data_IF_640155844314
#
_entry.id   IF_640155844314
#
_cell.length_a   1.000
_cell.length_b   1.000
_cell.length_c   1.000
_cell.angle_alpha   90.00
_cell.angle_beta   90.00
_cell.angle_gamma   90.00
#
_symmetry.space_group_name_H-M   'P 1'
#
loop_
_entity.id
_entity.type
_entity.pdbx_description
1 polymer ?
#
# COMPACT_ATOMS: atom_id res chain seq x y z
N UNK A 1 -2.02 13.04 -13.06
CA UNK A 1 -1.82 13.16 -11.62
C UNK A 1 -2.93 12.62 -10.53
N UNK A 2 -4.17 12.12 -10.50
CA UNK A 2 -5.10 11.61 -10.08
C UNK A 2 -4.68 10.66 -9.50
N UNK A 3 -4.32 9.68 -10.06
CA UNK A 3 -3.61 8.25 -10.02
C UNK A 3 -2.83 8.50 -8.46
N UNK A 4 -1.25 9.42 -8.83
CA UNK A 4 -0.65 9.78 -7.44
C UNK A 4 -1.38 10.03 -6.42
N UNK A 5 -2.45 10.67 -6.83
CA UNK A 5 -3.14 11.57 -5.41
C UNK A 5 -3.88 9.82 -5.01
N UNK A 6 -4.47 8.98 -5.48
CA UNK A 6 -4.87 7.88 -4.53
C UNK A 6 -4.02 6.79 -4.30
N UNK A 7 -2.55 7.27 -4.92
CA UNK A 7 -1.43 6.36 -4.41
C UNK A 7 -1.34 6.65 -3.00
N UNK A 8 -0.90 7.85 -3.23
CA UNK A 8 -0.41 8.93 -1.78
C UNK A 8 -1.51 8.78 -0.64
N UNK A 9 -2.65 8.46 -0.78
CA UNK A 9 -3.84 8.41 0.29
C UNK A 9 -3.57 7.06 0.63
N UNK A 10 -3.20 5.85 -0.45
CA UNK A 10 -3.36 5.10 0.25
C UNK A 10 -1.74 4.56 1.25
N UNK A 11 -1.09 5.24 0.69
CA UNK A 11 0.74 5.56 1.50
C UNK A 11 0.30 5.92 2.71
N UNK A 12 -0.56 6.56 2.96
CA UNK A 12 -1.08 8.07 4.19
C UNK A 12 -1.54 6.43 4.98
N UNK A 13 -2.86 5.95 4.68
CA UNK A 13 -3.32 5.01 5.23
C UNK A 13 -2.40 3.62 6.06
N UNK A 14 -1.59 3.35 5.11
CA UNK A 14 -0.29 2.14 5.65
C UNK A 14 0.67 3.11 6.66
N UNK A 15 0.66 4.13 6.59
CA UNK A 15 1.99 5.00 7.68
C UNK A 15 0.72 5.26 8.72
N UNK A 16 0.07 5.05 8.76
CA UNK A 16 -0.86 6.05 9.68
C UNK A 16 -2.19 5.24 10.48
N UNK A 17 -3.01 4.91 9.12
CA UNK A 17 -3.82 4.65 9.50
C UNK A 17 -4.03 3.05 9.99
N UNK A 18 -3.05 1.93 9.56
CA UNK A 18 -2.91 0.58 10.19
C UNK A 18 -2.29 0.99 10.96
N UNK A 19 -0.93 1.29 11.41
CA UNK A 19 0.02 1.59 12.61
C UNK A 19 -1.65 1.94 13.81
N UNK A 20 -2.60 3.26 13.59
CA UNK A 20 -3.44 3.27 14.44
C UNK A 20 -4.37 2.04 15.04
N UNK A 21 -5.04 1.38 13.80
CA UNK A 21 -5.53 0.25 14.02
C UNK A 21 -4.87 -0.87 14.86
N UNK A 22 -3.68 -1.05 14.98
CA UNK A 22 -3.05 -2.42 15.68
C UNK A 22 -2.14 -1.71 16.86
N UNK A 23 -1.89 -0.14 16.91
CA UNK A 23 -0.94 0.34 18.49
C UNK A 23 -2.07 0.61 19.31
N UNK A 24 -2.74 0.06 20.22
CA UNK A 24 -3.71 0.03 20.87
C UNK A 24 -4.16 -0.99 21.94
N UNK A 25 -5.09 -1.14 22.75
CA UNK A 25 -5.75 -1.68 23.77
C UNK A 25 -6.08 -3.48 23.17
N UNK A 26 -7.14 -3.17 21.88
CA UNK A 26 -7.77 -3.97 21.23
C UNK A 26 -6.42 -5.50 20.38
N UNK A 27 -5.36 -4.48 20.30
CA UNK A 27 -4.03 -5.11 19.67
C UNK A 27 -2.97 -5.57 20.41
N UNK A 28 -1.97 -4.83 19.91
CA UNK A 28 -0.50 -4.78 20.68
C UNK A 28 -0.56 -4.97 21.99
N UNK A 29 -1.46 -3.84 22.63
CA UNK A 29 -1.30 -4.06 24.17
C UNK A 29 -2.73 -4.95 25.08
N UNK A 30 -3.28 -5.70 23.67
CA UNK A 30 -4.15 -7.05 24.53
C UNK A 30 -3.40 -7.88 25.54
N UNK A 31 -3.87 -7.96 26.89
CA UNK A 31 -2.90 -8.60 28.02
C UNK A 31 -3.36 -9.92 27.54
N UNK A 32 -4.34 -10.51 26.61
CA UNK A 32 -5.07 -11.87 26.62
C UNK A 32 -4.20 -12.27 24.87
N UNK A 33 -3.32 -11.53 24.63
CA UNK A 33 -2.72 -12.13 23.24
C UNK A 33 -1.33 -12.57 23.91
N UNK A 34 -1.38 -13.92 23.09
CA UNK A 34 0.47 -14.49 23.68
C UNK A 34 1.43 -13.79 23.10
N UNK A 35 2.80 -13.95 23.96
CA UNK A 35 4.00 -12.93 23.09
C UNK A 35 4.06 -13.11 21.99
N UNK A 36 3.95 -13.87 21.34
CA UNK A 36 3.98 -14.19 19.88
C UNK A 36 3.16 -13.32 18.90
N UNK A 37 2.07 -13.44 19.30
CA UNK A 37 0.90 -12.98 18.36
C UNK A 37 1.05 -11.35 18.61
N UNK A 38 2.02 -10.60 19.95
CA UNK A 38 2.20 -9.38 19.39
C UNK A 38 3.45 -9.11 18.91
N UNK A 39 4.35 -10.33 18.72
CA UNK A 39 5.41 -9.87 17.72
C UNK A 39 5.23 -9.89 16.69
N UNK A 40 4.02 -10.91 15.90
CA UNK A 40 3.47 -10.61 14.34
C UNK A 40 2.76 -9.43 14.00
N UNK A 41 1.86 -8.99 15.41
CA UNK A 41 1.64 -7.51 15.68
C UNK A 41 2.31 -6.65 15.19
N UNK A 42 3.57 -5.78 15.81
CA UNK A 42 4.34 -5.48 15.65
C UNK A 42 5.12 -5.49 14.45
N UNK A 43 5.30 -6.83 13.87
CA UNK A 43 5.79 -6.98 12.58
C UNK A 43 5.05 -6.40 10.79
N UNK A 44 3.26 -6.94 11.19
CA UNK A 44 2.82 -6.11 10.85
C UNK A 44 2.45 -4.70 10.66
N UNK A 45 2.58 -4.13 11.89
CA UNK A 45 2.50 -2.44 11.96
C UNK A 45 3.98 -2.04 11.26
N UNK A 46 4.90 -2.89 11.08
CA UNK A 46 6.22 -2.65 10.97
C UNK A 46 6.43 -2.49 9.53
N UNK A 47 6.11 -3.61 8.99
CA UNK A 47 5.50 -4.18 7.26
C UNK A 47 4.94 -3.09 6.54
N UNK A 48 3.57 -2.67 7.18
CA UNK A 48 2.54 -1.67 7.05
C UNK A 48 3.54 0.01 6.56
N UNK A 49 4.34 0.25 7.34
CA UNK A 49 4.88 1.45 7.58
C UNK A 49 5.85 1.22 6.44
N UNK A 50 6.77 0.49 6.27
CA UNK A 50 7.65 -0.22 5.21
C UNK A 50 7.15 -0.09 3.80
N UNK A 51 5.76 -0.58 3.35
CA UNK A 51 5.32 -0.52 2.42
C UNK A 51 4.75 0.60 1.91
N UNK A 52 3.97 1.58 3.00
CA UNK A 52 3.63 3.20 2.72
C UNK A 52 4.78 3.56 1.90
N UNK A 53 6.16 3.82 2.40
CA UNK A 53 7.33 4.51 2.70
C UNK A 53 7.78 4.17 0.63
N UNK A 54 7.40 2.76 1.12
CA UNK A 54 7.70 1.80 -1.01
C UNK A 54 6.88 2.81 -1.84
N UNK A 55 5.16 2.89 -1.45
CA UNK A 55 4.31 3.17 -2.21
C UNK A 55 4.82 4.81 -2.58
N UNK A 56 5.00 5.65 -1.47
CA UNK A 56 5.44 6.95 -1.84
C UNK A 56 6.46 7.01 -2.84
N UNK A 57 7.40 6.55 -2.31
CA UNK A 57 8.81 6.45 -3.17
C UNK A 57 8.62 6.12 -4.73
N UNK A 58 8.05 4.98 -5.11
CA UNK A 58 7.59 4.48 -6.32
C UNK A 58 6.86 5.18 -7.12
N UNK A 59 6.02 6.13 -6.72
CA UNK A 59 4.74 7.00 -6.81
C UNK A 59 5.50 8.45 -7.52
N UNK A 60 6.32 8.69 -6.69
CA UNK A 60 6.97 10.07 -6.37
C UNK A 60 8.52 9.92 -7.64
N UNK A 61 9.01 9.17 -7.15
CA UNK A 61 10.37 8.67 -7.32
C UNK A 61 11.16 9.43 -8.54
N UNK A 62 10.08 8.64 -9.99
CA UNK A 62 10.93 8.84 -11.42
C UNK A 62 10.44 10.20 -11.76
N UNK A 63 9.40 11.22 -10.84
CA UNK A 63 9.29 13.00 -11.09
C UNK A 63 10.67 13.40 -10.02
N UNK A 64 11.16 12.89 -9.33
CA UNK A 64 12.77 13.64 -8.64
C UNK A 64 14.04 13.38 -9.69
N UNK A 65 13.82 11.99 -9.86
CA UNK A 65 14.91 11.93 -10.95
C UNK A 65 14.57 12.14 -12.24
N UNK A 66 14.18 12.89 -12.84
CA UNK A 66 13.92 13.29 -14.03
C UNK A 66 15.16 14.25 -14.58
N UNK A 67 16.48 14.36 -14.05
CA UNK A 67 17.48 15.19 -14.75
C UNK A 67 17.58 14.55 -16.10
N UNK A 68 16.74 14.92 -17.23
CA UNK A 68 16.98 14.80 -18.97
C UNK A 68 18.14 15.81 -19.16
N UNK A 69 18.90 15.25 -20.33
CA UNK A 69 20.08 15.69 -20.94
C UNK A 69 19.89 16.63 -21.96
N UNK A 70 19.94 17.57 -22.69
CA UNK A 70 19.47 18.02 -23.82
C UNK A 70 19.27 17.10 -24.80
N UNK A 71 18.55 16.87 -25.40
CA UNK A 71 18.40 15.80 -26.54
C UNK A 71 19.12 16.84 -27.72
N UNK A 72 19.89 15.95 -28.60
CA UNK A 72 20.90 16.38 -29.64
C UNK A 72 19.79 16.87 -30.68
N UNK A 73 19.17 15.64 -31.05
CA UNK A 73 18.29 15.75 -31.90
C UNK A 73 16.26 15.56 -31.68
N UNK A 74 15.43 16.05 -32.75
CA UNK A 74 14.28 15.75 -32.52
C UNK A 74 13.70 14.44 -32.04
N UNK A 75 14.29 13.33 -32.53
CA UNK A 75 14.52 11.65 -32.77
C UNK A 75 14.74 11.23 -31.46
N UNK A 76 16.07 12.16 -30.88
CA UNK A 76 16.59 11.62 -29.29
C UNK A 76 15.58 11.94 -28.70
N UNK A 77 15.20 13.24 -28.54
CA UNK A 77 14.23 13.82 -27.83
C UNK A 77 12.86 12.86 -28.33
N UNK A 78 12.13 12.42 -28.80
CA UNK A 78 11.05 11.35 -28.91
C UNK A 78 11.31 10.23 -28.02
N UNK A 79 12.96 9.70 -28.51
CA UNK A 79 13.11 8.01 -27.89
C UNK A 79 13.33 8.43 -25.98
N UNK A 80 14.13 9.61 -25.70
CA UNK A 80 14.09 9.74 -24.43
C UNK A 80 12.56 10.42 -23.62
N UNK A 81 11.47 10.74 -24.18
CA UNK A 81 10.19 10.44 -23.41
C UNK A 81 9.21 9.85 -23.78
N UNK A 82 9.60 8.43 -24.95
CA UNK A 82 9.12 7.32 -24.79
C UNK A 82 10.01 6.11 -23.61
N UNK A 83 11.14 6.24 -23.28
CA UNK A 83 11.88 5.74 -22.16
C UNK A 83 11.17 6.42 -20.89
N UNK A 84 11.78 7.93 -20.56
CA UNK A 84 10.77 7.92 -19.62
C UNK A 84 9.59 7.64 -18.87
N UNK A 85 8.61 7.79 -20.16
CA UNK A 85 7.21 7.34 -19.92
C UNK A 85 6.88 5.75 -19.35
N UNK A 86 8.02 4.87 -20.32
CA UNK A 86 8.19 3.56 -19.58
C UNK A 86 8.44 3.64 -18.01
N UNK A 87 9.36 3.88 -17.66
CA UNK A 87 9.87 4.33 -16.50
C UNK A 87 9.31 4.56 -15.45
N UNK A 88 8.18 5.73 -15.76
CA UNK A 88 6.96 6.00 -14.71
C UNK A 88 5.94 5.19 -14.61
N UNK A 89 5.45 4.15 -16.23
CA UNK A 89 4.88 3.32 -15.76
C UNK A 89 4.96 1.92 -15.24
N UNK A 90 5.77 1.93 -15.18
CA UNK A 90 7.05 0.62 -14.24
C UNK A 90 7.04 0.87 -12.94
N UNK A 91 7.15 2.43 -12.53
CA UNK A 91 7.20 2.76 -11.27
C UNK A 91 5.87 2.63 -10.54
N UNK A 92 4.87 3.04 -10.85
CA UNK A 92 3.70 3.29 -10.95
C UNK A 92 2.65 1.74 -10.48
N UNK A 93 3.47 0.60 -11.45
CA UNK A 93 2.80 -0.61 -11.55
C UNK A 93 3.78 -1.06 -10.50
N UNK A 94 5.14 -0.41 -9.70
CA UNK A 94 5.46 -1.29 -8.52
C UNK A 94 4.63 -0.20 -7.00
N UNK A 95 4.76 0.48 -7.60
CA UNK A 95 3.71 1.58 -6.52
C UNK A 95 2.30 0.59 -5.69
N UNK A 96 1.89 0.48 -7.11
CA UNK A 96 0.22 0.07 -6.80
C UNK A 96 0.34 -1.68 -6.44
N UNK A 97 1.39 -2.37 -6.95
CA UNK A 97 1.42 -3.51 -5.94
C UNK A 97 1.97 -3.53 -4.46
N UNK A 98 3.01 -2.39 -3.97
CA UNK A 98 3.82 -2.57 -3.07
C UNK A 98 2.17 -2.01 -1.99
N UNK A 99 1.85 -1.14 -2.45
CA UNK A 99 0.71 -0.48 -1.74
C UNK A 99 -0.36 -1.39 -2.00
N UNK A 100 -1.13 -2.38 -2.44
CA UNK A 100 -1.78 -3.49 -2.26
C UNK A 100 -1.34 -4.47 -1.65
N UNK A 101 -0.30 -4.99 -1.35
CA UNK A 101 0.18 -6.21 -0.58
C UNK A 101 -0.63 -7.02 0.67
N UNK A 102 0.01 -5.12 1.66
CA UNK A 102 -0.78 -5.41 2.96
C UNK A 102 -2.19 -5.96 3.28
N UNK A 103 -2.74 -4.85 2.21
CA UNK A 103 -4.61 -5.07 3.00
C UNK A 103 -5.26 -6.55 2.13
N UNK A 104 -4.20 -7.00 1.24
CA UNK A 104 -4.97 -7.88 0.24
C UNK A 104 -4.50 -9.06 0.95
N UNK A 105 -2.96 -9.25 1.64
CA UNK A 105 -2.73 -10.05 2.85
C UNK A 105 -3.52 -10.12 4.21
N UNK A 106 -4.25 -8.90 4.61
CA UNK A 106 -5.51 -8.87 5.54
C UNK A 106 -6.23 -9.25 5.44
N UNK A 107 -7.08 -8.91 4.23
CA UNK A 107 -8.12 -10.11 3.66
C UNK A 107 -7.66 -11.43 3.51
N UNK A 108 -6.56 -11.84 3.09
CA UNK A 108 -6.49 -13.06 3.31
C UNK A 108 -6.43 -13.80 4.50
N UNK A 109 -6.14 -13.24 5.46
CA UNK A 109 -5.78 -13.54 6.96
C UNK A 109 -7.03 -14.85 7.27
N UNK A 110 -8.51 -13.93 7.00
CA UNK A 110 -9.51 -14.77 7.45
C UNK A 110 -9.56 -16.27 6.70
N UNK A 111 -8.87 -16.56 5.98
CA UNK A 111 -8.79 -18.16 5.41
C UNK A 111 -8.05 -19.13 5.70
N UNK A 112 -6.84 -18.67 6.97
CA UNK A 112 -6.55 -19.21 7.51
C UNK A 112 -6.71 -19.87 8.92
N UNK A 113 -7.29 -21.29 9.43
CA UNK A 113 -7.45 -21.97 9.87
C UNK A 113 -7.32 -21.26 11.60
N UNK A 114 -8.35 -20.88 12.44
CA UNK A 114 -8.15 -20.75 13.90
C UNK A 114 -7.78 -19.25 14.06
N UNK A 115 -7.99 -18.46 12.61
CA UNK A 115 -7.86 -17.12 12.56
C UNK A 115 -9.37 -16.17 12.91
N UNK A 116 -9.51 -15.00 13.44
CA UNK A 116 -10.66 -14.46 13.08
C UNK A 116 -10.49 -12.68 13.24
N UNK A 117 -11.43 -11.94 12.37
CA UNK A 117 -11.08 -10.52 12.62
C UNK A 117 -11.56 -9.57 13.39
N UNK A 118 -11.71 -10.71 14.58
CA UNK A 118 -12.30 -9.73 16.07
C UNK A 118 -11.83 -10.76 16.94
N UNK A 119 -11.37 -9.96 18.18
CA UNK A 119 -11.13 -11.06 19.56
C UNK A 119 -12.28 -11.27 20.08
N UNK A 120 -12.92 -12.28 20.72
CA UNK A 120 -14.49 -12.51 21.55
C UNK A 120 -14.47 -11.35 22.11
N UNK A 121 -13.55 -10.57 22.95
CA UNK A 121 -13.38 -9.40 23.99
C UNK A 121 -14.20 -8.29 23.00
N UNK A 122 -14.13 -7.77 22.15
CA UNK A 122 -14.45 -6.87 21.15
C UNK A 122 -15.45 -7.14 20.05
N UNK A 123 -15.83 -8.36 19.89
CA UNK A 123 -16.73 -8.43 18.97
C UNK A 123 -17.42 -9.53 18.77
N UNK A 124 -18.51 -9.78 17.98
CA UNK A 124 -19.00 -11.25 17.63
C UNK A 124 -18.28 -11.95 16.62
N UNK A 125 -17.77 -13.20 17.35
CA UNK A 125 -16.77 -14.13 16.60
C UNK A 125 -17.68 -14.48 14.95
N UNK A 126 -16.47 -14.70 14.31
CA UNK A 126 -16.54 -14.55 12.65
C UNK A 126 -17.07 -13.26 11.96
N UNK A 127 -16.96 -11.89 12.75
CA UNK A 127 -17.17 -11.11 12.42
C UNK A 127 -15.31 -10.40 11.57
N UNK A 128 -15.91 -9.53 10.89
CA UNK A 128 -14.40 -8.73 10.26
C UNK A 128 -14.81 -7.86 9.59
N UNK A 129 -14.47 -6.25 11.10
CA UNK A 129 -15.00 -5.49 10.66
C UNK A 129 -13.75 -4.27 10.13
N UNK A 130 -12.96 -4.97 9.80
CA UNK A 130 -11.81 -4.24 8.51
C UNK A 130 -11.53 -4.91 7.46
N UNK A 131 -12.86 -5.61 6.70
CA UNK A 131 -12.60 -6.94 6.27
C UNK A 131 -13.03 -5.51 4.54
N UNK A 132 -14.26 -4.40 4.75
CA UNK A 132 -14.76 -3.66 4.35
C UNK A 132 -13.55 -2.48 3.30
N UNK A 133 -13.08 -2.38 4.63
CA UNK A 133 -11.23 -1.05 4.64
C UNK A 133 -10.61 -1.59 3.44
N UNK A 134 -10.05 -2.94 3.95
CA UNK A 134 -8.97 -3.19 3.47
C UNK A 134 -9.13 -3.63 1.73
N UNK A 135 -10.50 -4.28 1.55
CA UNK A 135 -11.26 -4.06 0.00
C UNK A 135 -10.99 -2.86 -0.57
N UNK A 136 -11.57 -1.68 -0.01
CA UNK A 136 -11.90 -0.38 -0.73
C UNK A 136 -10.42 -0.44 -0.73
N UNK A 137 -9.62 -0.07 -0.25
CA UNK A 137 -7.84 0.52 -0.40
C UNK A 137 -6.82 -0.31 -0.87
N UNK A 138 -7.06 -1.35 -1.05
CA UNK A 138 -6.64 -2.26 -1.97
C UNK A 138 -6.87 -2.00 -3.21
N UNK A 139 -8.68 -1.69 -3.82
CA UNK A 139 -8.56 -1.64 -4.25
C UNK A 139 -8.11 -0.17 -5.09
N UNK A 140 -7.89 0.55 -4.51
CA UNK A 140 -7.22 2.11 -4.47
C UNK A 140 -6.22 1.82 -5.18
N UNK A 141 -5.10 1.20 -4.76
CA UNK A 141 -3.87 1.50 -4.96
C UNK A 141 -3.87 0.69 -6.70
N UNK A 142 -4.63 -0.18 -6.67
CA UNK A 142 -4.70 -0.78 -8.25
C UNK A 142 -5.32 0.13 -8.86
N UNK A 143 -6.52 0.57 -8.82
CA UNK A 143 -7.40 1.81 -9.75
C UNK A 143 -6.37 2.99 -9.95
N UNK A 144 -5.77 3.24 -8.68
CA UNK A 144 -4.52 4.03 -9.14
C UNK A 144 -3.61 4.12 -9.98
N UNK A 145 -2.90 3.31 -9.87
CA UNK A 145 -1.78 3.10 -10.71
C UNK A 145 -2.62 3.05 -12.60
N UNK A 146 -3.80 2.12 -12.87
CA UNK A 146 -4.33 2.00 -13.57
C UNK A 146 -4.77 3.52 -14.25
N UNK A 147 -5.39 4.26 -13.78
CA UNK A 147 -5.81 5.38 -13.94
C UNK A 147 -5.13 6.43 -14.71
N UNK A 148 -3.73 6.34 -13.98
CA UNK A 148 -2.55 6.95 -13.92
C UNK A 148 -1.68 6.50 -15.74
N UNK A 149 -2.03 5.31 -15.58
CA UNK A 149 -1.71 4.77 -16.57
C UNK A 149 -2.86 4.77 -17.94
N UNK A 150 -3.68 5.20 -18.12
CA UNK A 150 -4.19 5.13 -19.01
C UNK A 150 -4.65 6.48 -19.22
N UNK A 151 -4.29 7.79 -18.21
CA UNK A 151 -4.23 9.31 -19.02
C UNK A 151 -2.53 9.80 -18.93
N UNK A 152 -1.47 8.71 -19.04
CA UNK A 152 -0.88 9.46 -18.69
C UNK A 152 -0.18 9.45 -20.36
#
# INVERSE_FOLDING_TARGET
MLGKIILTLDAVLLLVGAPLADYNHTHIFNPRWPPHAKFHGAQTITLSVTLGLATLFYTWGPSFNSTSRPAATPAVAATQHEVQRQRTRDSLGTAAFVGSIYWLAGLAAILYPGTDGVDPEFGTPGSFPQGPAFSVVAAMAVLGAVWEQWTA
#
